data_IF_902840433172
#
_entry.id   IF_902840433172
#
_cell.length_a   1.000
_cell.length_b   1.000
_cell.length_c   1.000
_cell.angle_alpha   90.00
_cell.angle_beta   90.00
_cell.angle_gamma   90.00
#
_symmetry.space_group_name_H-M   'P 1'
#
loop_
_entity.id
_entity.type
_entity.pdbx_description
1 polymer ?
#
# COMPACT_ATOMS: atom_id res chain seq x y z
N UNK A 1 27.61 -12.69 12.58
CA UNK A 1 28.12 -12.20 11.45
C UNK A 1 27.25 -11.27 10.30
N UNK A 2 27.01 -10.13 10.29
CA UNK A 2 26.39 -9.00 9.73
C UNK A 2 27.06 -9.68 8.14
N UNK A 3 25.73 -9.90 7.26
CA UNK A 3 26.65 -9.87 5.68
C UNK A 3 26.28 -8.78 5.15
N UNK A 4 27.55 -8.06 4.88
CA UNK A 4 27.24 -6.46 4.84
C UNK A 4 26.50 -6.65 3.15
N UNK A 5 26.86 -7.29 2.51
CA UNK A 5 26.52 -7.23 1.27
C UNK A 5 25.34 -8.67 0.49
N UNK A 6 23.75 -8.44 0.67
CA UNK A 6 22.91 -8.72 0.10
C UNK A 6 22.31 -9.28 -1.10
N UNK A 7 23.13 -8.52 -1.94
CA UNK A 7 23.39 -8.56 -4.14
C UNK A 7 22.53 -9.76 -4.03
N UNK A 8 23.67 -10.80 -3.53
CA UNK A 8 23.40 -12.07 -4.37
C UNK A 8 22.46 -12.84 -4.00
N UNK A 9 21.41 -12.44 -2.52
CA UNK A 9 20.80 -12.85 -2.16
C UNK A 9 18.82 -12.57 -3.04
N UNK A 10 19.24 -11.05 -2.86
CA UNK A 10 18.28 -10.32 -3.76
C UNK A 10 18.16 -10.89 -5.52
N UNK A 11 19.44 -11.29 -5.52
CA UNK A 11 18.90 -11.37 -7.05
C UNK A 11 18.77 -13.06 -7.59
N UNK A 12 18.92 -13.59 -6.33
CA UNK A 12 18.15 -15.13 -6.63
C UNK A 12 17.06 -14.90 -5.98
N UNK A 13 16.46 -14.71 -5.28
CA UNK A 13 14.91 -14.43 -5.08
C UNK A 13 14.36 -13.29 -6.11
N UNK A 14 15.02 -12.67 -6.68
CA UNK A 14 14.59 -12.45 -8.14
C UNK A 14 14.09 -13.17 -8.72
N UNK A 15 14.96 -13.59 -9.54
CA UNK A 15 14.87 -14.75 -10.46
C UNK A 15 14.49 -15.71 -10.58
N UNK A 16 14.25 -16.28 -8.65
CA UNK A 16 12.96 -17.73 -8.48
C UNK A 16 11.50 -16.57 -8.51
N UNK A 17 11.32 -15.20 -8.54
CA UNK A 17 10.30 -15.23 -7.98
C UNK A 17 9.35 -14.53 -10.17
N UNK A 18 10.72 -14.25 -10.67
CA UNK A 18 10.56 -13.87 -11.95
C UNK A 18 9.68 -15.56 -12.72
N UNK A 19 10.51 -16.45 -12.25
CA UNK A 19 10.23 -17.44 -12.66
C UNK A 19 8.80 -18.21 -12.58
N UNK A 20 8.59 -18.09 -11.31
CA UNK A 20 7.30 -18.62 -10.65
C UNK A 20 6.08 -17.60 -11.29
N UNK A 21 6.53 -16.74 -11.57
CA UNK A 21 5.73 -15.89 -12.04
C UNK A 21 5.61 -16.71 -13.85
N UNK A 22 6.39 -16.44 -14.44
CA UNK A 22 6.19 -17.21 -15.89
C UNK A 22 5.66 -18.36 -15.73
N UNK A 23 5.70 -19.21 -15.28
CA UNK A 23 5.22 -20.53 -14.78
C UNK A 23 3.48 -20.46 -14.37
N UNK A 24 3.24 -19.46 -14.17
CA UNK A 24 2.01 -19.41 -13.52
C UNK A 24 0.65 -18.49 -15.18
N UNK A 25 1.81 -18.60 -16.07
CA UNK A 25 1.34 -18.22 -17.00
C UNK A 25 1.29 -18.89 -18.37
N UNK A 26 2.84 -19.65 -18.47
CA UNK A 26 3.31 -20.17 -19.04
C UNK A 26 3.42 -21.65 -18.72
N UNK A 27 2.92 -22.33 -18.80
CA UNK A 27 2.81 -24.11 -17.84
C UNK A 27 4.91 -24.58 -19.06
N UNK A 28 5.15 -25.36 -18.26
CA UNK A 28 6.53 -25.55 -18.69
C UNK A 28 6.77 -26.63 -19.65
N UNK A 29 7.31 -26.94 -21.14
CA UNK A 29 6.64 -28.13 -21.94
C UNK A 29 5.86 -28.03 -22.77
N UNK A 30 4.69 -26.53 -21.96
CA UNK A 30 3.41 -26.21 -23.21
C UNK A 30 3.47 -25.80 -24.55
N UNK A 31 2.50 -26.06 -24.89
CA UNK A 31 2.27 -25.68 -26.40
C UNK A 31 1.68 -23.94 -26.44
N UNK A 32 2.44 -22.74 -27.28
CA UNK A 32 1.94 -21.61 -27.60
C UNK A 32 0.58 -21.40 -27.50
N UNK A 33 -0.79 -22.23 -27.96
CA UNK A 33 -1.99 -22.32 -27.63
C UNK A 33 -2.47 -22.14 -26.20
N UNK A 34 -1.18 -22.80 -25.47
CA UNK A 34 -1.33 -22.91 -23.80
C UNK A 34 -1.08 -21.29 -22.98
N UNK A 35 -0.95 -20.54 -23.48
CA UNK A 35 -0.01 -19.57 -23.08
C UNK A 35 -1.04 -17.95 -22.70
N UNK A 36 -0.94 -18.36 -21.24
CA UNK A 36 -1.70 -16.78 -21.54
C UNK A 36 -0.74 -15.51 -21.54
N UNK A 37 -0.35 -14.52 -22.43
CA UNK A 37 0.40 -13.67 -22.83
C UNK A 37 -0.03 -12.41 -22.11
N UNK A 38 -1.19 -12.14 -22.77
CA UNK A 38 -1.85 -11.06 -21.63
C UNK A 38 -2.19 -10.75 -20.58
N UNK A 39 -1.98 -11.99 -20.04
CA UNK A 39 -2.09 -12.02 -18.74
C UNK A 39 -0.87 -11.65 -17.81
N UNK A 40 0.33 -12.60 -18.63
CA UNK A 40 1.87 -12.55 -17.68
C UNK A 40 2.37 -11.02 -18.51
N UNK A 41 1.51 -10.11 -19.30
CA UNK A 41 2.17 -8.88 -19.35
C UNK A 41 1.52 -7.60 -18.34
N UNK A 42 0.55 -8.10 -17.77
CA UNK A 42 0.34 -7.41 -17.03
C UNK A 42 0.66 -8.06 -15.79
N UNK A 43 1.54 -9.07 -15.62
CA UNK A 43 1.57 -9.73 -14.10
C UNK A 43 3.21 -8.93 -13.69
N UNK A 44 4.11 -9.17 -15.34
CA UNK A 44 5.35 -8.21 -15.28
C UNK A 44 4.98 -6.74 -14.79
N UNK A 45 3.99 -6.34 -15.40
CA UNK A 45 3.93 -5.07 -14.90
C UNK A 45 3.40 -4.29 -13.55
N UNK A 46 2.57 -5.40 -13.13
CA UNK A 46 2.09 -5.31 -11.56
C UNK A 46 2.97 -5.73 -10.40
N UNK A 47 3.88 -6.53 -11.01
CA UNK A 47 5.01 -7.23 -10.17
C UNK A 47 6.33 -6.42 -9.92
N UNK A 48 6.65 -6.35 -11.35
CA UNK A 48 8.10 -5.74 -12.07
C UNK A 48 8.10 -4.61 -12.44
N UNK A 49 7.21 -3.47 -12.46
CA UNK A 49 6.77 -2.69 -12.69
C UNK A 49 7.76 -2.36 -14.22
N UNK A 50 7.96 -3.38 -15.02
CA UNK A 50 8.15 -3.55 -16.69
C UNK A 50 7.24 -3.97 -17.54
N UNK A 51 6.65 -3.00 -18.91
CA UNK A 51 5.78 -3.57 -19.33
C UNK A 51 7.25 -3.69 -20.97
N UNK A 52 6.22 -5.09 -20.92
CA UNK A 52 7.00 -5.99 -21.96
C UNK A 52 5.90 -6.12 -23.16
N UNK A 53 6.10 -5.85 -24.15
CA UNK A 53 5.39 -5.96 -25.39
C UNK A 53 5.31 -7.75 -25.85
N UNK A 54 5.65 -8.81 -25.38
CA UNK A 54 5.29 -9.77 -25.47
C UNK A 54 4.50 -10.71 -26.75
N UNK A 55 3.23 -9.88 -26.98
CA UNK A 55 2.60 -10.12 -28.19
C UNK A 55 3.49 -10.09 -29.50
N UNK A 56 4.22 -9.04 -29.62
CA UNK A 56 4.68 -8.43 -30.75
C UNK A 56 6.05 -9.63 -30.82
N UNK A 57 6.79 -9.73 -29.72
CA UNK A 57 8.04 -10.57 -30.05
C UNK A 57 7.73 -11.79 -30.61
N UNK A 58 6.31 -12.16 -30.52
CA UNK A 58 5.73 -13.22 -30.57
C UNK A 58 5.81 -13.30 -32.26
N UNK A 59 4.81 -12.12 -33.08
CA UNK A 59 4.72 -12.25 -33.87
C UNK A 59 6.00 -11.74 -34.49
N UNK A 60 7.19 -11.16 -34.47
CA UNK A 60 8.10 -10.55 -34.88
C UNK A 60 9.49 -12.19 -35.25
N UNK A 61 9.07 -12.98 -34.38
CA UNK A 61 10.31 -14.19 -34.59
C UNK A 61 9.35 -15.17 -33.99
N UNK A 62 9.14 -16.56 -34.75
CA UNK A 62 8.68 -17.35 -35.04
C UNK A 62 9.46 -18.69 -34.90
N UNK A 63 10.66 -17.89 -34.51
CA UNK A 63 11.78 -19.03 -33.52
C UNK A 63 11.99 -18.84 -31.97
N UNK A 64 10.73 -17.92 -30.95
CA UNK A 64 10.96 -17.93 -30.25
C UNK A 64 9.95 -18.87 -29.09
N UNK A 65 11.03 -20.00 -29.15
CA UNK A 65 10.52 -20.68 -28.01
C UNK A 65 10.49 -20.32 -26.55
N UNK A 66 9.41 -21.62 -26.10
CA UNK A 66 9.30 -21.15 -24.13
C UNK A 66 10.59 -20.84 -23.64
N UNK A 67 11.49 -21.40 -23.77
CA UNK A 67 12.94 -21.53 -23.57
C UNK A 67 13.21 -19.82 -23.62
N UNK A 68 13.40 -19.59 -24.94
CA UNK A 68 14.16 -18.10 -24.94
C UNK A 68 13.31 -16.91 -24.73
N UNK A 69 11.73 -17.08 -24.95
CA UNK A 69 11.09 -16.25 -24.25
C UNK A 69 11.04 -16.05 -22.48
N UNK A 70 11.36 -17.01 -22.32
CA UNK A 70 11.51 -17.29 -20.73
C UNK A 70 12.80 -15.95 -20.31
N UNK A 71 14.07 -16.75 -20.71
CA UNK A 71 15.24 -15.86 -20.89
C UNK A 71 15.12 -13.91 -21.14
N UNK A 72 14.52 -14.27 -22.35
CA UNK A 72 14.31 -12.75 -22.74
C UNK A 72 13.69 -11.89 -21.76
N UNK A 73 12.62 -12.39 -21.25
CA UNK A 73 11.82 -11.75 -20.00
C UNK A 73 12.56 -11.59 -18.59
N UNK A 74 13.47 -12.77 -18.52
CA UNK A 74 14.33 -12.61 -17.56
C UNK A 74 15.60 -11.55 -17.61
N UNK A 75 16.17 -11.73 -18.55
CA UNK A 75 17.04 -10.55 -18.97
C UNK A 75 16.41 -9.40 -18.92
N UNK A 76 15.33 -8.91 -19.35
CA UNK A 76 15.06 -7.13 -19.45
C UNK A 76 14.33 -6.95 -18.41
N UNK A 77 14.23 -7.94 -16.95
CA UNK A 77 13.48 -7.71 -15.77
C UNK A 77 15.11 -7.16 -14.75
N UNK A 78 16.08 -7.86 -15.17
CA UNK A 78 17.42 -7.94 -14.39
C UNK A 78 18.42 -6.45 -15.32
N UNK A 79 18.17 -6.46 -16.39
CA UNK A 79 18.24 -4.79 -17.18
C UNK A 79 17.06 -3.42 -16.55
N UNK A 80 16.47 -4.00 -16.23
CA UNK A 80 15.47 -2.70 -15.75
C UNK A 80 15.71 -2.37 -13.92
N UNK A 81 16.25 -3.63 -13.17
CA UNK A 81 17.05 -3.26 -12.28
C UNK A 81 18.57 -3.04 -11.89
N UNK A 82 19.01 -3.31 -13.17
CA UNK A 82 20.27 -2.59 -12.68
C UNK A 82 20.72 -1.05 -13.50
N UNK A 83 19.68 -0.70 -14.22
CA UNK A 83 19.06 0.66 -14.40
C UNK A 83 19.13 1.41 -13.56
N UNK A 84 18.34 0.82 -12.46
CA UNK A 84 17.87 1.68 -11.25
C UNK A 84 19.09 1.58 -10.35
N UNK A 85 19.48 0.69 -10.16
CA UNK A 85 20.93 0.55 -9.26
C UNK A 85 22.07 1.40 -9.84
N UNK A 86 22.31 1.50 -10.93
CA UNK A 86 22.86 3.06 -11.52
C UNK A 86 22.59 4.27 -11.11
N UNK A 87 21.33 4.29 -11.39
CA UNK A 87 21.02 5.76 -10.86
C UNK A 87 20.89 6.10 -9.46
N UNK A 88 20.96 5.15 -8.38
CA UNK A 88 20.57 5.32 -7.02
C UNK A 88 22.04 5.42 -6.55
N UNK A 89 22.81 4.33 -7.11
CA UNK A 89 24.18 4.04 -6.60
C UNK A 89 23.80 2.78 -5.66
N UNK A 90 25.29 1.87 -6.12
CA UNK A 90 24.96 0.51 -5.46
C UNK A 90 25.05 0.32 -3.69
N UNK A 91 25.74 1.35 -3.35
CA UNK A 91 25.54 1.52 -1.68
C UNK A 91 24.43 1.65 -1.17
N UNK A 92 23.58 2.76 -1.69
CA UNK A 92 22.30 3.37 -1.05
C UNK A 92 20.88 2.23 -1.53
N UNK A 93 21.10 1.26 -2.60
CA UNK A 93 20.42 0.16 -3.10
C UNK A 93 20.40 -0.55 -2.33
N UNK A 94 22.04 -1.40 -1.66
CA UNK A 94 21.92 -2.56 -0.66
C UNK A 94 21.39 -1.73 0.65
N UNK A 95 22.03 -0.44 1.37
CA UNK A 95 20.91 -0.03 2.42
C UNK A 95 19.51 -0.15 1.88
N UNK A 96 18.72 0.31 1.21
CA UNK A 96 17.18 0.23 0.42
C UNK A 96 16.79 -1.20 0.99
N UNK A 97 17.68 -2.50 -0.04
CA UNK A 97 17.11 -3.82 0.20
C UNK A 97 16.91 -4.40 1.09
N UNK A 98 18.12 -4.06 2.07
CA UNK A 98 17.95 -4.30 3.32
C UNK A 98 17.06 -3.89 4.59
N UNK A 99 16.92 -2.56 4.19
CA UNK A 99 15.31 -1.90 5.19
C UNK A 99 13.89 -3.02 4.32
N UNK A 100 13.80 -2.59 3.91
CA UNK A 100 12.51 -3.18 2.56
C UNK A 100 12.51 -4.86 3.12
N UNK A 101 13.49 -5.46 3.07
CA UNK A 101 13.51 -7.37 3.79
C UNK A 101 13.08 -7.11 4.70
N UNK A 102 13.60 -6.29 5.92
CA UNK A 102 13.78 -6.15 7.33
C UNK A 102 12.15 -5.54 7.87
N UNK A 103 11.58 -4.87 7.05
CA UNK A 103 10.12 -4.36 6.76
C UNK A 103 9.36 -5.43 6.46
N UNK A 104 8.87 -6.20 5.46
CA UNK A 104 8.42 -6.87 4.71
C UNK A 104 8.35 -7.62 5.43
N UNK A 105 9.64 -8.72 6.37
CA UNK A 105 9.59 -9.84 7.06
C UNK A 105 8.61 -9.40 8.60
N UNK A 106 9.21 -8.58 8.93
CA UNK A 106 8.65 -7.81 10.35
C UNK A 106 7.02 -7.62 10.31
N UNK A 107 6.33 -7.36 9.27
CA UNK A 107 5.15 -7.42 9.13
C UNK A 107 4.59 -8.48 8.67
N UNK A 108 4.67 -9.26 7.67
CA UNK A 108 4.28 -10.49 7.02
C UNK A 108 4.65 -11.50 8.79
N UNK A 109 5.65 -11.40 9.45
CA UNK A 109 5.88 -12.50 10.78
C UNK A 109 4.37 -12.34 11.46
N UNK A 110 4.62 -10.64 12.00
CA UNK A 110 3.46 -10.89 12.37
C UNK A 110 1.83 -11.13 12.24
N UNK A 111 1.55 -10.84 11.03
CA UNK A 111 0.79 -11.73 10.60
C UNK A 111 0.91 -13.18 10.68
N UNK A 112 1.71 -13.83 10.46
CA UNK A 112 1.67 -15.44 10.61
C UNK A 112 1.80 -15.78 11.91
N UNK A 113 2.82 -15.12 12.76
CA UNK A 113 1.89 -15.42 14.42
C UNK A 113 0.56 -15.41 14.67
N UNK A 114 -0.42 -14.46 14.39
CA UNK A 114 -1.51 -14.38 14.31
C UNK A 114 -2.03 -15.48 13.95
N UNK A 115 -2.24 -15.99 12.60
CA UNK A 115 -2.58 -16.94 11.82
C UNK A 115 -2.09 -18.01 12.38
N UNK A 116 -1.41 -18.45 12.85
CA UNK A 116 -0.85 -19.45 13.61
C UNK A 116 -1.37 -19.68 14.91
N UNK A 117 -1.72 -18.39 15.61
CA UNK A 117 -2.62 -18.42 17.18
C UNK A 117 -4.24 -19.01 16.73
N UNK A 118 -4.92 -18.45 15.43
CA UNK A 118 -6.08 -18.22 15.12
C UNK A 118 -5.53 -20.58 14.61
N UNK A 119 -4.87 -20.86 13.79
CA UNK A 119 -4.72 -22.34 13.77
C UNK A 119 -4.98 -23.15 15.03
N UNK A 120 -4.22 -22.77 15.81
CA UNK A 120 -3.90 -23.71 17.60
C UNK A 120 -5.35 -23.17 17.82
N UNK A 121 -5.71 -22.56 18.02
CA UNK A 121 -7.49 -22.09 18.44
C UNK A 121 -8.52 -23.32 17.97
N UNK A 122 -8.63 -23.32 16.19
CA UNK A 122 -9.68 -23.88 15.94
C UNK A 122 -8.52 -25.59 15.54
N UNK A 123 -7.76 -26.15 16.18
CA UNK A 123 -6.95 -27.03 15.38
C UNK A 123 -8.34 -28.47 16.02
N UNK A 124 -8.57 -28.71 17.31
CA UNK A 124 -9.01 -29.23 18.08
C UNK A 124 -10.80 -29.99 17.15
N UNK A 125 -11.24 -28.87 16.67
CA UNK A 125 -12.47 -29.42 15.88
C UNK A 125 -12.01 -29.84 15.09
N UNK A 126 -11.25 -29.83 13.79
CA UNK A 126 -10.86 -31.10 13.44
C UNK A 126 -10.84 -32.56 13.54
N UNK A 127 -10.96 -32.86 15.24
CA UNK A 127 -11.63 -34.16 15.89
C UNK A 127 -12.78 -34.66 15.35
N UNK A 128 -13.63 -33.89 15.14
CA UNK A 128 -15.61 -33.72 14.92
C UNK A 128 -15.42 -34.58 12.97
N UNK A 129 -14.44 -34.27 12.52
CA UNK A 129 -14.00 -34.64 11.03
C UNK A 129 -13.37 -36.29 11.03
N UNK A 130 -13.60 -36.77 12.57
CA UNK A 130 -12.41 -38.34 12.45
C UNK A 130 -10.96 -37.88 11.81
N UNK A 131 -10.33 -37.18 11.57
CA UNK A 131 -8.79 -36.37 11.73
C UNK A 131 -8.31 -35.97 12.52
N UNK A 132 -6.87 -36.25 13.15
CA UNK A 132 -5.61 -36.54 13.77
C UNK A 132 -5.94 -35.39 13.52
N UNK A 133 -6.03 -33.97 14.96
CA UNK A 133 -5.58 -32.85 15.12
C UNK A 133 -3.97 -31.99 15.07
N UNK A 134 -3.03 -33.25 15.72
CA UNK A 134 -1.49 -32.93 15.73
C UNK A 134 -1.30 -32.82 14.44
N UNK A 135 -1.32 -33.78 13.43
CA UNK A 135 -1.44 -34.43 12.18
C UNK A 135 -1.82 -32.94 10.96
N UNK A 136 -2.75 -32.55 11.49
CA UNK A 136 -3.52 -31.43 10.71
C UNK A 136 -3.13 -30.15 10.77
N UNK A 137 -2.49 -29.92 12.54
CA UNK A 137 -1.58 -28.87 12.82
C UNK A 137 -0.57 -28.67 11.62
N UNK A 138 0.07 -30.14 12.24
CA UNK A 138 1.57 -29.79 11.46
C UNK A 138 1.65 -29.33 9.83
N UNK A 139 0.55 -30.48 8.90
CA UNK A 139 0.12 -29.81 7.72
C UNK A 139 -0.50 -28.10 7.19
N UNK A 140 -0.96 -28.08 8.36
CA UNK A 140 -1.53 -26.59 8.06
C UNK A 140 -0.23 -25.75 7.91
N UNK A 141 0.54 -25.98 8.75
CA UNK A 141 1.12 -24.78 9.92
C UNK A 141 2.60 -25.08 9.11
N UNK A 142 2.68 -26.43 8.19
CA UNK A 142 3.65 -25.99 7.14
C UNK A 142 3.58 -25.49 5.48
N UNK A 143 1.85 -25.67 5.39
CA UNK A 143 1.43 -25.01 4.25
C UNK A 143 1.31 -23.30 4.80
N UNK A 144 1.26 -22.60 5.87
CA UNK A 144 1.10 -21.26 6.24
C UNK A 144 2.76 -20.86 5.88
N UNK A 145 3.49 -21.82 6.55
CA UNK A 145 4.89 -20.91 6.97
C UNK A 145 5.38 -21.17 5.51
N UNK A 146 5.40 -22.06 4.39
CA UNK A 146 5.53 -22.03 2.81
C UNK A 146 4.96 -20.41 2.50
N UNK A 147 3.76 -20.71 2.49
CA UNK A 147 2.90 -18.83 1.85
C UNK A 147 3.50 -18.08 2.46
N UNK A 148 3.97 -17.95 3.50
CA UNK A 148 4.76 -16.86 4.47
C UNK A 148 5.85 -15.95 3.53
N UNK A 149 6.72 -17.57 3.80
CA UNK A 149 8.30 -17.22 2.51
C UNK A 149 8.40 -16.80 1.01
N UNK A 150 7.05 -17.42 0.70
CA UNK A 150 6.74 -16.93 -1.05
C UNK A 150 6.28 -15.59 -0.80
N UNK A 151 5.29 -15.01 0.06
CA UNK A 151 5.15 -13.89 0.28
C UNK A 151 5.96 -12.81 0.32
N UNK A 152 6.70 -13.04 1.54
CA UNK A 152 8.08 -12.67 1.38
C UNK A 152 9.05 -11.78 0.82
N UNK A 153 8.97 -13.13 -0.54
CA UNK A 153 10.02 -12.66 -1.97
C UNK A 153 9.03 -12.34 -2.79
N UNK A 154 8.13 -12.42 -2.87
CA UNK A 154 7.05 -11.39 -3.52
C UNK A 154 6.99 -10.12 -3.56
N UNK A 155 6.32 -10.21 -2.04
CA UNK A 155 6.56 -8.48 -2.02
C UNK A 155 7.58 -7.80 -1.76
N UNK A 156 9.06 -8.32 -1.22
CA UNK A 156 10.44 -7.93 -1.32
C UNK A 156 10.78 -7.16 -3.15
N UNK A 157 10.42 -8.17 -3.32
CA UNK A 157 10.61 -8.05 -5.39
C UNK A 157 9.61 -6.67 -5.75
N UNK A 158 8.15 -6.80 -5.08
CA UNK A 158 7.50 -6.20 -5.86
C UNK A 158 7.70 -4.63 -5.25
N UNK A 159 8.07 -4.62 -3.84
CA UNK A 159 8.14 -2.66 -3.78
C UNK A 159 9.89 -2.64 -4.36
N UNK A 160 10.86 -3.34 -4.11
CA UNK A 160 11.99 -2.89 -4.73
C UNK A 160 11.54 -2.59 -6.49
N UNK A 161 11.03 -3.58 -7.34
CA UNK A 161 10.61 -2.82 -8.25
C UNK A 161 9.88 -1.77 -8.51
N UNK A 162 8.53 -1.26 -7.78
CA UNK A 162 8.14 -0.20 -8.14
C UNK A 162 8.76 1.00 -7.72
N UNK A 163 9.67 1.09 -6.36
CA UNK A 163 10.14 1.89 -6.08
C UNK A 163 11.17 2.80 -6.79
N UNK A 164 10.59 4.20 -7.38
CA UNK A 164 11.48 4.90 -7.96
C UNK A 164 12.35 6.37 -6.87
N UNK A 165 13.59 6.18 -7.19
CA UNK A 165 14.38 6.68 -6.73
C UNK A 165 14.54 8.01 -7.22
N UNK A 166 14.02 9.01 -6.77
CA UNK A 166 14.19 10.55 -7.03
C UNK A 166 15.64 11.06 -6.50
N UNK A 167 16.36 11.64 -7.59
CA UNK A 167 16.93 12.55 -7.15
C UNK A 167 17.10 13.75 -5.98
N UNK A 168 17.95 13.78 -5.21
CA UNK A 168 17.99 14.93 -4.72
C UNK A 168 17.03 16.47 -4.73
N UNK A 169 17.76 16.52 -5.66
CA UNK A 169 17.36 17.68 -7.02
C UNK A 169 15.41 18.10 -6.57
N UNK A 170 15.39 16.62 -6.94
CA UNK A 170 13.72 16.72 -7.42
C UNK A 170 13.04 16.86 -6.03
N UNK A 171 13.35 16.37 -5.19
CA UNK A 171 13.12 16.25 -3.79
C UNK A 171 13.16 17.31 -3.02
N UNK A 172 13.68 17.93 -3.37
CA UNK A 172 14.04 19.81 -2.95
C UNK A 172 13.19 20.25 -3.22
N UNK A 173 12.78 20.33 -4.73
CA UNK A 173 11.87 20.67 -5.34
C UNK A 173 10.81 21.08 -5.35
N UNK A 174 10.28 19.08 -4.61
CA UNK A 174 8.97 19.00 -4.36
C UNK A 174 8.48 19.31 -2.81
N UNK A 175 9.90 19.79 -2.18
CA UNK A 175 10.04 20.31 -1.14
C UNK A 175 9.40 21.87 -1.33
N UNK A 176 9.86 22.21 -1.57
CA UNK A 176 9.61 24.17 -2.17
C UNK A 176 8.47 24.03 -2.73
N UNK A 177 7.61 23.77 -3.69
CA UNK A 177 6.72 23.50 -4.19
C UNK A 177 5.44 23.29 -2.94
N UNK A 178 5.87 22.43 -1.68
CA UNK A 178 4.51 22.00 -1.50
C UNK A 178 4.58 23.49 0.04
N UNK A 179 5.96 23.52 0.18
CA UNK A 179 6.19 24.96 1.78
C UNK A 179 5.45 26.02 0.77
N UNK A 180 5.21 26.39 -0.57
CA UNK A 180 4.70 27.66 -1.00
C UNK A 180 3.05 27.27 -1.06
N UNK A 181 2.83 26.25 -1.72
CA UNK A 181 1.33 25.98 -1.32
C UNK A 181 0.60 25.98 0.08
N UNK A 182 1.48 24.94 0.82
CA UNK A 182 1.16 25.63 2.38
C UNK A 182 1.04 27.19 2.79
N UNK A 183 1.69 27.64 2.42
CA UNK A 183 2.04 29.09 2.59
C UNK A 183 0.57 29.95 1.88
N UNK A 184 0.88 29.63 0.52
CA UNK A 184 -0.51 30.04 -0.30
C UNK A 184 -1.74 29.99 0.50
N UNK A 185 -2.13 28.57 0.95
CA UNK A 185 -3.13 27.78 1.53
C UNK A 185 -3.32 28.72 3.00
N UNK A 186 -2.43 28.79 3.71
CA UNK A 186 -2.60 30.15 5.21
C UNK A 186 -2.82 31.20 4.93
N UNK A 187 -2.19 31.61 3.74
CA UNK A 187 -2.72 33.37 2.95
C UNK A 187 -4.00 33.08 2.79
N UNK A 188 -4.53 32.40 1.74
CA UNK A 188 -6.02 32.15 1.66
C UNK A 188 -6.91 31.97 2.65
N UNK A 189 -6.88 31.82 3.73
CA UNK A 189 -7.61 31.32 5.27
C UNK A 189 -7.63 32.38 5.58
N UNK A 190 -6.16 33.46 6.04
CA UNK A 190 -5.71 34.72 6.56
C UNK A 190 -6.40 35.95 6.03
N UNK A 191 -6.93 35.82 4.69
CA UNK A 191 -7.93 36.90 3.67
C UNK A 191 -9.05 36.35 3.95
N UNK A 192 -9.59 35.09 4.36
CA UNK A 192 -10.99 34.93 4.98
C UNK A 192 -11.66 34.77 6.00
N UNK A 193 -10.69 35.10 6.96
CA UNK A 193 -10.79 35.78 8.68
C UNK A 193 -10.96 37.28 8.55
N UNK A 194 -10.03 38.03 7.65
CA UNK A 194 -9.77 39.80 7.54
C UNK A 194 -10.95 39.62 6.85
N UNK A 195 -11.82 39.20 6.02
CA UNK A 195 -12.58 39.83 5.02
C UNK A 195 -14.25 39.67 6.06
N UNK A 196 -14.55 38.06 6.40
CA UNK A 196 -15.45 38.10 7.85
C UNK A 196 -15.05 39.13 9.08
N UNK A 197 -14.45 39.96 9.45
CA UNK A 197 -14.45 40.82 10.46
C UNK A 197 -14.60 42.17 9.77
N UNK A 198 -14.11 42.15 8.59
CA UNK A 198 -14.91 43.59 7.98
C UNK A 198 -16.20 43.64 7.31
N UNK A 199 -17.25 43.04 7.51
CA UNK A 199 -18.49 43.33 7.33
C UNK A 199 -19.56 43.47 8.22
N UNK A 200 -19.18 43.58 9.53
CA UNK A 200 -19.82 44.01 10.67
C UNK A 200 -20.49 45.38 10.77
N UNK A 201 -20.96 45.87 9.70
CA UNK A 201 -21.38 47.66 9.65
C UNK A 201 -22.41 47.68 8.06
N UNK A 202 -23.45 48.19 8.66
CA UNK A 202 -24.74 48.15 7.33
C UNK A 202 -25.18 47.26 6.70
N UNK A 203 -26.43 47.17 6.90
CA UNK A 203 -27.80 47.06 5.36
C UNK A 203 -28.46 45.58 6.47
N UNK A 204 -29.35 46.36 7.20
CA UNK A 204 -30.22 44.78 7.72
C UNK A 204 -31.34 45.28 5.69
N UNK A 205 -31.64 44.32 5.36
CA UNK A 205 -33.07 44.16 4.27
C UNK A 205 -32.67 43.42 2.87
N UNK A 206 -33.15 42.46 2.83
CA UNK A 206 -33.90 41.82 1.60
C UNK A 206 -32.99 40.97 0.97
N UNK A 207 -33.39 39.99 0.85
CA UNK A 207 -33.90 39.16 -0.52
C UNK A 207 -34.30 37.35 0.36
N UNK A 208 -35.07 37.18 0.12
CA UNK A 208 -35.43 35.92 -0.45
C UNK A 208 -35.12 35.12 -1.53
N UNK A 209 -35.12 33.80 -1.38
CA UNK A 209 -35.46 33.08 -2.31
C UNK A 209 -34.25 32.33 -3.64
N UNK A 210 -33.25 31.31 -3.77
CA UNK A 210 -33.60 30.37 -4.62
C UNK A 210 -32.85 29.21 -4.09
N UNK A 211 -33.09 28.00 -4.34
CA UNK A 211 -32.73 26.81 -4.89
C UNK A 211 -31.07 25.80 -4.45
N UNK A 212 -31.84 24.91 -3.79
CA UNK A 212 -30.92 23.70 -3.88
C UNK A 212 -30.44 23.29 -5.15
N UNK A 213 -29.41 22.71 -4.71
CA UNK A 213 -28.39 21.64 -5.08
C UNK A 213 -27.53 21.16 -4.63
N UNK A 214 -27.29 20.47 -4.56
CA UNK A 214 -25.58 19.06 -4.09
C UNK A 214 -24.85 19.46 -2.84
N UNK A 215 -24.68 18.39 -1.72
CA UNK A 215 -24.04 17.69 -1.46
C UNK A 215 -22.57 18.17 -1.19
N UNK A 216 -22.26 18.97 -0.15
CA UNK A 216 -20.82 18.92 0.74
C UNK A 216 -21.10 18.92 1.95
N UNK A 217 -20.89 18.05 2.80
CA UNK A 217 -20.46 17.85 4.01
C UNK A 217 -20.11 18.72 4.60
N UNK A 218 -20.75 20.03 5.31
CA UNK A 218 -20.18 20.94 6.18
C UNK A 218 -20.20 20.27 7.70
N UNK A 219 -18.84 20.82 8.32
CA UNK A 219 -18.78 20.52 9.42
C UNK A 219 -19.75 20.97 10.19
N UNK A 220 -20.49 20.21 11.19
CA UNK A 220 -21.18 20.23 12.34
C UNK A 220 -21.22 21.33 13.33
N UNK A 221 -21.25 22.79 12.78
CA UNK A 221 -21.17 23.77 14.12
C UNK A 221 -22.25 23.62 14.95
N UNK A 222 -22.04 23.55 16.18
CA UNK A 222 -22.94 23.63 17.30
C UNK A 222 -23.73 25.13 17.85
N UNK A 223 -24.65 25.49 17.50
CA UNK A 223 -25.28 26.69 17.53
C UNK A 223 -25.25 27.09 19.27
N UNK A 224 -24.84 25.89 20.11
CA UNK A 224 -24.82 26.55 21.44
C UNK A 224 -23.57 26.37 22.42
N UNK A 225 -23.41 27.40 22.77
CA UNK A 225 -22.01 27.31 23.30
C UNK A 225 -21.94 26.65 23.97
N UNK A 226 -20.35 25.47 24.40
CA UNK A 226 -20.22 24.48 25.48
C UNK A 226 -19.81 24.23 26.98
N UNK A 227 -20.91 24.27 27.17
CA UNK A 227 -21.53 24.22 28.49
C UNK A 227 -20.63 23.07 29.75
N UNK A 228 -19.64 23.49 30.45
CA UNK A 228 -18.85 22.33 31.16
C UNK A 228 -19.91 21.75 32.32
N UNK A 229 -19.17 20.16 32.10
CA UNK A 229 -20.01 19.55 33.56
C UNK A 229 -20.41 19.99 34.89
N UNK A 230 -19.54 21.27 35.37
CA UNK A 230 -19.92 21.29 36.55
C UNK A 230 -20.25 23.46 36.37
N UNK A 231 -20.85 23.41 35.08
CA UNK A 231 -21.15 24.77 35.10
C UNK A 231 -22.69 25.01 34.98
N UNK A 232 -23.25 25.99 35.84
CA UNK A 232 -24.93 26.30 35.78
C UNK A 232 -25.48 25.87 34.64
N UNK A 233 -26.19 25.15 34.82
CA UNK A 233 -27.20 24.61 33.31
C UNK A 233 -28.15 26.00 32.82
N UNK A 234 -28.11 25.82 31.32
CA UNK A 234 -28.74 27.36 30.74
C UNK A 234 -30.25 27.62 30.84
N UNK A 235 -30.65 25.96 31.12
CA UNK A 235 -31.79 25.95 31.53
C UNK A 235 -32.77 26.93 32.56
N UNK A 236 -31.94 27.67 33.32
CA UNK A 236 -32.11 28.28 34.95
C UNK A 236 -32.82 27.77 36.07
N UNK A 237 -32.36 26.28 35.93
CA UNK A 237 -32.69 25.37 36.53
C UNK A 237 -31.63 25.70 38.70
N UNK A 238 -30.79 26.44 37.89
CA UNK A 238 -30.17 26.50 39.05
C UNK A 238 -29.18 25.19 39.57
N UNK A 239 -29.25 24.19 39.29
CA UNK A 239 -28.23 22.59 38.91
C UNK A 239 -27.60 22.64 38.19
N UNK A 240 -26.20 22.44 38.45
CA UNK A 240 -25.04 22.23 37.59
C UNK A 240 -25.52 21.07 36.38
N UNK A 241 -24.66 21.09 35.18
CA UNK A 241 -25.20 20.51 34.29
C UNK A 241 -25.21 19.08 33.91
N UNK A 242 -24.29 18.29 34.51
CA UNK A 242 -24.48 17.01 35.03
C UNK A 242 -25.67 16.44 35.77
N UNK A 243 -26.41 17.57 36.53
CA UNK A 243 -27.53 17.09 37.43
C UNK A 243 -28.85 17.46 36.76
N UNK A 244 -28.51 18.21 35.58
CA UNK A 244 -29.89 18.84 34.88
C UNK A 244 -29.92 17.83 33.69
N UNK A 245 -29.15 18.02 32.51
CA UNK A 245 -29.53 18.17 30.64
C UNK A 245 -27.91 17.29 30.73
N UNK A 246 -27.17 17.35 31.34
CA UNK A 246 -26.34 16.64 31.37
C UNK A 246 -26.52 15.02 31.96
N UNK A 247 -27.24 14.81 32.72
CA UNK A 247 -27.26 13.32 32.97
C UNK A 247 -27.61 12.32 32.50
N UNK A 248 -26.59 11.37 32.28
CA UNK A 248 -26.70 10.31 31.36
C UNK A 248 -27.44 9.17 31.88
N UNK A 249 -28.54 9.12 31.59
CA UNK A 249 -29.30 7.96 31.64
C UNK A 249 -28.59 6.56 31.29
#
# INVERSE_FOLDING_TARGET
MAVDDISDTVSAVRDEVVENTIDGFIPRQSLEEQWDIPGLEKALESEFAVKLPLEKWLEEDDNLHEETLRQKIEESVVEAYQAKETQVGAETMRMFEKQVMLQVLDTLWKEHLQTMDHLRQGIHLRGYAQKNPKQEYKREAFQLFQELLDNIKQDVIRILSHVQVRQPEEVEAMEQQRREQAERQKMNYQHDETSAMGEQGQGAEQREEKQVAEGSEQPFTRDTPKVGRNEPCPCGSGKKYKQCHGKLV
#
